data_IF_479105072646
#
_entry.id   IF_479105072646
#
_cell.length_a   1.000
_cell.length_b   1.000
_cell.length_c   1.000
_cell.angle_alpha   90.00
_cell.angle_beta   90.00
_cell.angle_gamma   90.00
#
_symmetry.space_group_name_H-M   'P 1'
#
loop_
_entity.id
_entity.type
_entity.pdbx_description
1 polymer ?
#
# COMPACT_ATOMS: atom_id res chain seq x y z
N UNK A 1 49.59 -52.49 42.87
CA UNK A 1 49.61 -51.23 41.63
C UNK A 1 48.41 -51.36 40.72
N UNK A 2 47.37 -51.04 40.15
CA UNK A 2 46.58 -50.89 39.77
C UNK A 2 46.36 -49.45 39.22
N UNK A 3 46.88 -49.14 38.18
CA UNK A 3 46.40 -48.21 36.92
C UNK A 3 45.06 -48.36 36.80
N UNK A 4 44.20 -46.76 37.16
CA UNK A 4 43.29 -46.33 36.66
C UNK A 4 43.41 -45.76 35.14
N UNK A 5 42.72 -46.57 34.29
CA UNK A 5 42.41 -45.59 32.65
C UNK A 5 41.12 -44.90 33.08
N UNK A 6 41.53 -43.21 32.60
CA UNK A 6 40.49 -42.33 32.84
C UNK A 6 40.06 -42.19 31.10
N UNK A 7 39.22 -42.78 30.23
CA UNK A 7 38.32 -42.40 29.71
C UNK A 7 37.99 -40.99 28.78
N UNK A 8 38.38 -40.36 28.67
CA UNK A 8 37.99 -38.53 28.25
C UNK A 8 36.72 -39.10 26.88
N UNK A 9 35.48 -39.19 27.43
CA UNK A 9 34.62 -38.96 26.14
C UNK A 9 34.52 -37.70 26.36
N UNK A 10 34.98 -37.32 24.73
CA UNK A 10 34.79 -36.06 23.78
C UNK A 10 33.55 -36.12 23.03
N UNK A 11 32.35 -35.52 23.72
CA UNK A 11 31.35 -34.70 23.61
C UNK A 11 31.34 -33.91 22.19
N UNK A 12 31.49 -34.43 20.60
CA UNK A 12 31.25 -33.33 19.77
C UNK A 12 29.97 -33.32 19.49
N UNK A 13 29.31 -31.95 19.71
CA UNK A 13 28.36 -31.36 19.66
C UNK A 13 28.15 -30.73 18.29
N UNK A 14 27.60 -31.73 17.47
CA UNK A 14 27.25 -31.32 16.43
C UNK A 14 25.88 -29.77 16.30
N UNK A 15 26.67 -29.05 15.88
CA UNK A 15 26.37 -27.75 15.45
C UNK A 15 25.57 -28.17 14.61
N UNK A 16 23.95 -28.63 14.30
CA UNK A 16 22.85 -28.42 13.19
C UNK A 16 22.90 -27.08 12.81
N UNK A 17 23.66 -26.53 11.49
CA UNK A 17 23.07 -24.92 11.09
C UNK A 17 22.10 -25.25 10.16
N UNK A 18 20.79 -24.78 11.27
CA UNK A 18 19.26 -24.44 10.67
C UNK A 18 19.41 -24.02 9.43
N UNK A 19 20.01 -24.38 8.25
CA UNK A 19 19.52 -24.23 6.81
C UNK A 19 18.10 -23.98 6.84
N UNK A 20 17.94 -22.67 6.48
CA UNK A 20 16.78 -21.98 6.54
C UNK A 20 16.56 -22.18 5.06
N UNK A 21 15.61 -23.24 4.64
CA UNK A 21 15.22 -23.24 3.55
C UNK A 21 14.41 -21.85 2.43
N UNK A 22 15.35 -21.06 2.20
CA UNK A 22 14.61 -20.09 1.52
C UNK A 22 14.24 -20.69 0.47
N UNK A 23 12.43 -20.03 0.71
CA UNK A 23 11.23 -20.60 -0.81
C UNK A 23 12.27 -20.97 -1.97
N UNK A 24 12.51 -21.97 -2.57
CA UNK A 24 12.65 -21.85 -3.73
C UNK A 24 12.19 -20.87 -4.58
N UNK A 25 11.15 -20.27 -4.50
CA UNK A 25 10.34 -19.21 -5.98
C UNK A 25 11.68 -18.24 -5.74
N UNK A 26 12.20 -18.04 -4.96
CA UNK A 26 12.70 -16.13 -4.39
C UNK A 26 14.03 -16.75 -4.93
N UNK A 27 14.61 -17.79 -4.63
CA UNK A 27 16.35 -17.84 -5.02
C UNK A 27 16.69 -17.24 -5.88
N UNK A 28 18.09 -16.36 -5.95
CA UNK A 28 18.70 -15.50 -6.58
C UNK A 28 17.71 -14.82 -7.15
N UNK A 29 17.06 -14.11 -7.07
CA UNK A 29 15.96 -13.44 -7.76
C UNK A 29 15.54 -12.04 -7.40
N UNK A 30 16.35 -12.01 -5.95
CA UNK A 30 16.10 -10.54 -5.20
C UNK A 30 17.39 -9.64 -5.19
N UNK A 31 17.31 -8.12 -5.10
CA UNK A 31 18.77 -7.36 -5.55
C UNK A 31 19.97 -7.70 -4.44
N UNK A 32 19.51 -7.90 -2.93
CA UNK A 32 20.45 -8.30 -2.19
C UNK A 32 19.89 -9.90 -2.06
N UNK A 33 21.18 -10.97 -1.76
CA UNK A 33 20.90 -12.11 -1.52
C UNK A 33 20.20 -12.30 -0.12
N UNK A 34 19.38 -12.94 0.10
CA UNK A 34 18.68 -13.97 1.00
C UNK A 34 18.37 -12.51 2.31
N UNK A 35 17.77 -11.53 0.95
CA UNK A 35 16.74 -10.34 2.03
C UNK A 35 15.66 -10.29 0.54
N UNK A 36 14.54 -9.89 1.51
CA UNK A 36 13.82 -8.78 0.44
C UNK A 36 13.05 -7.73 0.58
N UNK A 37 13.89 -6.57 -0.02
CA UNK A 37 14.16 -5.39 0.17
C UNK A 37 12.69 -4.63 -0.35
N UNK A 38 11.97 -3.92 0.46
CA UNK A 38 10.56 -3.39 0.34
C UNK A 38 10.32 -1.80 0.17
N UNK A 39 9.77 -1.08 -0.81
CA UNK A 39 10.25 0.13 -0.80
C UNK A 39 8.27 0.54 0.04
N UNK A 40 8.44 1.69 0.69
CA UNK A 40 6.88 2.36 0.96
C UNK A 40 7.58 3.69 0.60
N UNK A 41 6.53 4.67 0.72
CA UNK A 41 6.50 6.05 0.94
C UNK A 41 7.43 6.88 1.93
N UNK A 42 7.82 8.09 1.29
CA UNK A 42 8.13 8.83 2.78
C UNK A 42 7.69 10.61 2.28
N UNK A 43 6.67 10.51 3.64
CA UNK A 43 6.43 9.12 4.18
C UNK A 43 5.23 8.58 4.08
N UNK A 44 5.54 7.15 4.91
CA UNK A 44 4.57 6.33 4.43
C UNK A 44 3.18 7.31 5.36
N UNK A 45 2.16 6.56 5.10
CA UNK A 45 1.02 7.08 5.75
C UNK A 45 -0.01 5.96 6.19
N UNK A 46 -0.52 6.63 7.33
CA UNK A 46 -1.86 6.02 7.99
C UNK A 46 -3.27 5.86 6.77
N UNK A 47 -4.31 4.14 7.33
CA UNK A 47 -4.00 3.32 8.25
C UNK A 47 -3.07 2.10 7.32
N UNK A 48 -2.19 2.63 6.37
CA UNK A 48 -1.20 1.70 5.44
C UNK A 48 -0.03 1.12 6.56
N UNK A 49 0.55 2.12 7.00
CA UNK A 49 1.75 2.27 7.65
C UNK A 49 1.69 3.10 8.54
N UNK A 50 1.87 2.28 10.04
CA UNK A 50 1.73 3.47 11.43
C UNK A 50 2.73 3.85 11.61
N UNK A 51 2.56 4.93 12.18
CA UNK A 51 4.02 6.18 13.01
C UNK A 51 4.94 6.29 12.00
N UNK A 52 4.64 6.18 10.54
CA UNK A 52 5.65 5.98 9.26
C UNK A 52 6.86 5.33 9.91
N UNK A 53 6.47 3.85 10.30
CA UNK A 53 7.68 2.78 11.10
C UNK A 53 7.34 1.46 10.48
N UNK A 54 7.33 0.97 9.02
CA UNK A 54 6.81 -0.03 8.52
C UNK A 54 7.71 -1.28 8.53
N UNK A 55 8.88 -1.17 9.52
CA UNK A 55 9.78 -2.09 10.17
C UNK A 55 8.82 -2.70 11.60
N UNK A 56 7.61 -2.07 12.05
CA UNK A 56 6.89 -2.54 13.08
C UNK A 56 6.06 -3.30 12.76
N UNK A 57 6.01 -3.61 11.26
CA UNK A 57 4.63 -4.50 10.61
C UNK A 57 2.99 -4.29 11.23
N UNK A 58 3.27 -2.36 11.79
CA UNK A 58 1.84 -1.86 11.91
C UNK A 58 1.33 -1.35 10.87
N UNK A 59 -0.18 -1.47 10.58
CA UNK A 59 -0.95 -0.87 9.52
C UNK A 59 -0.61 -2.02 8.05
N UNK A 60 -1.69 -1.50 7.69
CA UNK A 60 -2.32 -2.86 6.75
C UNK A 60 -1.56 -3.10 5.80
N UNK A 61 -0.25 -1.91 5.06
CA UNK A 61 0.37 -2.63 4.23
C UNK A 61 1.42 -3.27 4.59
N UNK A 62 2.23 -2.54 6.05
CA UNK A 62 2.97 -2.92 6.90
C UNK A 62 2.58 -4.91 6.86
N UNK A 63 1.70 -4.81 7.52
CA UNK A 63 1.22 -6.46 7.86
C UNK A 63 1.12 -7.65 6.76
N UNK A 64 0.65 -6.55 5.55
CA UNK A 64 0.33 -7.44 4.09
C UNK A 64 1.89 -7.70 3.77
N UNK A 65 2.66 -6.71 4.03
CA UNK A 65 4.27 -7.34 3.21
C UNK A 65 5.24 -8.50 3.90
N UNK A 66 4.87 -8.54 5.51
CA UNK A 66 5.27 -9.48 6.53
C UNK A 66 4.94 -10.39 6.23
N UNK A 67 3.48 -10.76 6.18
CA UNK A 67 2.25 -11.63 5.70
C UNK A 67 2.88 -12.65 4.15
N UNK A 68 2.80 -12.06 3.55
CA UNK A 68 3.72 -12.08 2.21
C UNK A 68 5.35 -12.68 2.16
N UNK A 69 6.07 -11.95 2.94
CA UNK A 69 7.75 -12.73 2.78
C UNK A 69 7.65 -13.19 3.50
N UNK A 70 6.88 -13.70 4.53
CA UNK A 70 6.24 -15.39 5.32
C UNK A 70 6.41 -16.13 4.00
N UNK A 71 5.39 -16.12 3.69
CA UNK A 71 4.86 -17.05 2.77
C UNK A 71 6.07 -16.97 1.90
N UNK A 72 6.99 -16.39 1.58
CA UNK A 72 7.65 -16.49 0.59
C UNK A 72 9.11 -17.26 0.95
N UNK A 73 9.09 -17.30 2.69
CA UNK A 73 9.82 -17.87 3.35
C UNK A 73 11.24 -17.01 3.74
N UNK A 74 10.72 -15.66 3.87
CA UNK A 74 11.87 -14.63 4.55
C UNK A 74 11.36 -14.38 6.06
N UNK A 75 12.18 -14.61 6.64
CA UNK A 75 12.01 -14.22 8.07
C UNK A 75 12.04 -12.59 7.97
N UNK A 76 11.51 -12.34 9.44
CA UNK A 76 11.33 -10.90 9.03
C UNK A 76 12.25 -9.74 9.77
N UNK A 77 13.38 -10.67 9.89
CA UNK A 77 14.82 -9.70 10.93
C UNK A 77 15.38 -9.92 9.09
N UNK A 78 15.07 -10.72 7.66
CA UNK A 78 15.91 -10.46 6.07
C UNK A 78 14.63 -9.93 5.16
N UNK A 79 13.52 -8.96 5.98
CA UNK A 79 12.83 -7.98 5.57
C UNK A 79 13.11 -6.80 5.73
N UNK A 80 13.99 -5.92 4.48
CA UNK A 80 14.47 -4.76 4.26
C UNK A 80 13.58 -3.30 3.94
N UNK A 81 13.42 -2.56 4.71
CA UNK A 81 13.03 -1.11 3.88
C UNK A 81 13.74 -0.15 3.72
N UNK A 82 13.09 0.29 2.26
CA UNK A 82 13.47 1.85 2.22
C UNK A 82 12.30 2.56 1.40
N UNK A 83 13.41 3.98 1.58
CA UNK A 83 11.89 4.74 0.94
C UNK A 83 11.84 5.63 -0.37
N UNK A 84 10.96 5.47 -1.13
CA UNK A 84 11.18 6.54 -1.52
C UNK A 84 9.82 7.16 -2.10
N UNK A 85 9.80 8.21 -3.27
CA UNK A 85 8.79 9.08 -3.44
C UNK A 85 7.61 8.43 -4.24
N UNK A 86 6.37 8.90 -4.47
CA UNK A 86 5.26 8.04 -5.18
C UNK A 86 5.84 7.80 -6.75
N UNK A 87 6.24 9.57 -7.41
CA UNK A 87 6.69 9.58 -8.98
C UNK A 87 7.48 8.78 -9.13
N UNK A 88 8.72 8.61 -8.44
CA UNK A 88 9.89 8.00 -8.45
C UNK A 88 9.43 6.19 -9.08
N UNK A 89 8.63 6.10 -8.32
CA UNK A 89 8.88 4.60 -7.96
C UNK A 89 8.37 3.71 -9.44
N UNK A 90 7.32 4.74 -9.71
CA UNK A 90 6.12 4.90 -11.34
C UNK A 90 7.31 4.84 -12.60
N UNK A 91 8.34 5.76 -12.52
CA UNK A 91 9.51 5.64 -13.86
C UNK A 91 9.83 4.35 -14.14
N UNK A 92 10.26 4.51 -15.39
CA UNK A 92 10.48 3.30 -16.04
C UNK A 92 12.02 2.98 -16.00
N UNK A 93 12.71 1.88 -15.08
CA UNK A 93 14.47 1.35 -15.27
C UNK A 93 14.34 0.68 -14.31
N UNK A 94 15.57 0.68 -13.61
CA UNK A 94 15.77 -0.26 -12.71
C UNK A 94 15.40 0.54 -11.35
N UNK A 95 15.14 -0.59 -10.52
CA UNK A 95 14.88 -0.27 -8.76
C UNK A 95 15.45 -0.52 -7.98
N UNK A 96 15.47 0.23 -6.61
CA UNK A 96 16.52 -0.10 -5.55
C UNK A 96 15.91 -0.69 -4.52
N UNK A 97 14.92 -1.52 -5.13
CA UNK A 97 13.55 -2.06 -3.95
C UNK A 97 13.23 -3.37 -4.89
N UNK A 98 13.07 -4.92 -4.26
CA UNK A 98 12.16 -5.57 -4.96
C UNK A 98 10.99 -5.49 -5.61
N UNK A 99 10.44 -4.82 -4.28
CA UNK A 99 8.71 -4.35 -4.70
C UNK A 99 8.74 -3.31 -3.80
N UNK A 100 7.37 -2.22 -4.18
CA UNK A 100 7.30 -1.32 -3.57
C UNK A 100 5.58 -0.99 -3.32
N UNK A 101 5.19 -0.78 -2.08
CA UNK A 101 3.72 -0.86 -1.65
C UNK A 101 3.50 0.87 -1.32
N UNK A 102 2.71 1.46 -1.97
CA UNK A 102 1.84 2.88 -1.59
C UNK A 102 0.79 2.91 -2.49
N UNK A 103 -0.31 1.89 -2.26
CA UNK A 103 -1.22 2.07 -2.69
C UNK A 103 -1.68 2.06 -3.91
N UNK A 104 -0.62 1.70 -4.99
CA UNK A 104 -0.28 2.08 -6.17
C UNK A 104 -1.41 0.88 -7.09
N UNK A 105 -2.23 2.15 -7.63
CA UNK A 105 -3.40 1.06 -8.58
C UNK A 105 -2.84 0.64 -9.97
N UNK A 106 -3.14 -0.82 -10.24
CA UNK A 106 -3.01 -1.46 -11.54
C UNK A 106 -3.89 -0.45 -12.35
N UNK A 107 -2.83 -0.36 -13.42
CA UNK A 107 -3.32 0.64 -14.76
C UNK A 107 -2.58 0.37 -15.74
N UNK A 108 -3.41 0.41 -16.83
CA UNK A 108 -2.34 -0.32 -18.21
C UNK A 108 -1.63 0.57 -18.79
N UNK A 109 -1.49 1.74 -18.63
CA UNK A 109 -0.42 2.67 -18.21
C UNK A 109 0.85 2.77 -17.98
N UNK A 110 0.31 2.14 -16.51
CA UNK A 110 1.71 1.61 -15.86
C UNK A 110 2.36 0.34 -15.81
N UNK A 111 1.36 -0.38 -16.48
CA UNK A 111 1.91 -2.07 -16.84
C UNK A 111 2.77 -2.10 -18.11
N UNK A 112 2.98 -0.31 -18.75
CA UNK A 112 3.85 -0.02 -19.53
C UNK A 112 5.11 -0.41 -19.16
N UNK A 113 5.56 -0.06 -18.07
CA UNK A 113 6.99 0.50 -17.82
C UNK A 113 7.16 0.35 -16.63
N UNK A 114 6.13 -0.79 -16.10
CA UNK A 114 6.34 -1.18 -14.17
C UNK A 114 5.71 -2.54 -13.88
N UNK A 115 6.33 -3.89 -13.45
CA UNK A 115 5.44 -4.71 -13.37
C UNK A 115 4.16 -4.29 -11.94
N UNK A 116 3.61 -5.30 -11.76
CA UNK A 116 2.47 -5.51 -10.74
C UNK A 116 2.13 -6.65 -10.46
N UNK A 117 2.18 -6.99 -9.14
CA UNK A 117 1.49 -8.13 -8.65
C UNK A 117 0.20 -8.61 -9.15
N UNK A 118 -0.56 -9.44 -8.55
CA UNK A 118 -2.18 -9.82 -8.61
C UNK A 118 -2.82 -8.73 -7.35
N UNK A 119 -3.56 -8.21 -7.39
CA UNK A 119 -4.15 -7.32 -6.52
C UNK A 119 -4.27 -7.93 -4.93
N UNK A 120 -3.45 -6.97 -3.76
CA UNK A 120 -3.47 -7.49 -2.50
C UNK A 120 -5.04 -6.55 -1.75
N UNK A 121 -5.39 -5.85 -2.97
CA UNK A 121 -6.41 -4.47 -2.12
C UNK A 121 -6.96 -4.34 -3.24
N UNK A 122 -8.41 -4.15 -3.08
CA UNK A 122 -9.35 -3.12 -3.89
C UNK A 122 -10.40 -2.49 -2.83
N UNK A 123 -10.20 -1.03 -3.37
CA UNK A 123 -10.99 0.41 -3.09
C UNK A 123 -11.38 1.08 -3.69
N UNK A 124 -12.71 1.56 -3.48
CA UNK A 124 -13.46 2.65 -3.85
C UNK A 124 -12.54 3.97 -3.68
N UNK A 125 -12.79 5.16 -4.23
CA UNK A 125 -12.52 6.54 -3.97
C UNK A 125 -13.53 7.15 -3.34
N UNK A 126 -13.18 7.70 -2.95
CA UNK A 126 -14.05 8.76 -1.69
C UNK A 126 -13.68 10.16 -1.39
N UNK A 127 -14.85 11.13 -1.29
CA UNK A 127 -14.71 12.51 -1.39
C UNK A 127 -14.34 12.79 -0.33
N UNK A 128 -13.61 13.08 0.42
CA UNK A 128 -13.49 14.27 1.57
C UNK A 128 -13.38 15.47 0.99
N UNK A 129 -14.26 16.32 2.35
CA UNK A 129 -14.33 17.57 2.14
C UNK A 129 -13.73 18.34 3.16
N UNK A 130 -13.48 19.44 3.00
CA UNK A 130 -13.00 20.46 4.90
C UNK A 130 -14.13 21.17 5.34
N UNK A 131 -13.54 21.49 6.34
CA UNK A 131 -15.02 22.43 7.10
C UNK A 131 -16.05 22.56 6.26
N UNK A 132 -16.98 23.09 6.17
CA UNK A 132 -17.97 23.94 6.37
C UNK A 132 -18.05 24.00 4.20
N UNK A 133 -17.61 23.25 3.80
CA UNK A 133 -17.63 22.60 2.27
C UNK A 133 -19.15 22.15 2.12
N UNK A 134 -19.61 20.68 2.27
CA UNK A 134 -21.34 20.38 1.81
C UNK A 134 -21.14 19.32 2.81
N UNK A 135 -22.46 19.50 3.49
CA UNK A 135 -23.42 18.42 4.69
C UNK A 135 -23.97 17.17 4.46
N UNK A 136 -24.28 16.71 3.14
CA UNK A 136 -25.07 15.89 2.41
C UNK A 136 -24.52 15.48 1.57
N UNK A 137 -24.85 13.77 1.00
CA UNK A 137 -24.02 13.23 0.33
C UNK A 137 -24.53 13.82 -1.16
N UNK A 138 -23.14 14.33 -1.58
CA UNK A 138 -23.31 15.05 -3.13
C UNK A 138 -23.79 14.04 -4.53
N UNK A 139 -24.61 14.93 -5.10
CA UNK A 139 -24.63 15.14 -6.75
C UNK A 139 -23.29 14.98 -7.50
N UNK A 140 -23.35 14.15 -8.89
CA UNK A 140 -21.85 14.94 -9.68
C UNK A 140 -22.29 16.70 -9.91
N UNK A 141 -23.64 16.90 -10.07
CA UNK A 141 -23.61 18.19 -10.17
C UNK A 141 -22.45 19.93 -9.15
N UNK A 142 -23.03 18.53 -7.73
CA UNK A 142 -22.47 19.84 -6.44
C UNK A 142 -21.04 19.39 -6.26
N UNK A 143 -20.54 18.18 -7.33
CA UNK A 143 -19.31 18.12 -7.15
C UNK A 143 -18.33 19.08 -7.85
N UNK A 144 -19.11 19.30 -9.25
CA UNK A 144 -18.33 20.00 -9.88
C UNK A 144 -18.41 21.51 -9.57
N UNK A 145 -18.61 22.13 -8.77
CA UNK A 145 -18.54 23.37 -7.91
C UNK A 145 -17.57 23.66 -6.91
N UNK A 146 -16.95 22.48 -6.66
CA UNK A 146 -15.61 22.38 -5.73
C UNK A 146 -14.24 22.80 -5.95
N UNK A 147 -13.74 23.52 -5.34
CA UNK A 147 -12.45 23.78 -5.11
C UNK A 147 -11.46 22.40 -5.20
N UNK A 148 -11.18 21.57 -5.91
CA UNK A 148 -10.25 20.28 -5.92
C UNK A 148 -8.85 20.34 -5.95
N UNK A 149 -8.13 19.56 -4.92
CA UNK A 149 -7.16 18.77 -4.86
C UNK A 149 -6.67 17.70 -4.92
N UNK A 150 -5.73 17.22 -5.87
CA UNK A 150 -4.58 16.15 -5.40
C UNK A 150 -3.60 15.84 -6.03
N UNK A 151 -2.98 14.66 -5.37
CA UNK A 151 -1.41 14.49 -5.84
C UNK A 151 -1.56 14.03 -7.18
N UNK A 152 -0.35 14.68 -7.93
CA UNK A 152 0.12 14.44 -9.17
C UNK A 152 0.06 12.88 -9.45
N UNK A 153 0.08 12.47 -10.84
CA UNK A 153 0.65 11.34 -10.97
C UNK A 153 -0.72 9.84 -10.53
N UNK A 154 -1.88 10.17 -9.76
CA UNK A 154 -2.50 9.75 -8.67
C UNK A 154 -3.55 9.41 -9.53
N UNK A 155 -4.50 7.97 -9.88
CA UNK A 155 -5.78 7.66 -10.18
C UNK A 155 -7.02 8.74 -10.24
N UNK A 156 -6.69 9.47 -9.10
CA UNK A 156 -7.43 10.68 -8.17
C UNK A 156 -7.56 11.89 -9.57
N UNK A 157 -6.22 12.02 -10.12
CA UNK A 157 -6.52 12.88 -10.64
C UNK A 157 -7.12 12.77 -12.38
N UNK A 158 -7.12 11.69 -12.68
CA UNK A 158 -8.04 10.86 -14.05
C UNK A 158 -9.16 10.98 -13.80
N UNK A 159 -9.66 10.45 -12.20
CA UNK A 159 -11.49 10.57 -11.77
C UNK A 159 -11.76 12.31 -12.04
N UNK A 160 -10.92 12.91 -11.42
CA UNK A 160 -11.40 14.28 -11.30
C UNK A 160 -11.86 14.98 -12.96
N UNK A 161 -10.32 14.46 -13.78
CA UNK A 161 -10.62 14.99 -15.31
C UNK A 161 -11.80 14.51 -16.11
N UNK A 162 -12.07 13.17 -15.82
CA UNK A 162 -12.99 12.53 -16.91
C UNK A 162 -13.64 12.50 -16.36
N UNK A 163 -14.04 11.91 -15.15
CA UNK A 163 -15.56 11.55 -14.14
C UNK A 163 -16.10 12.70 -13.51
N UNK A 164 -15.58 13.35 -12.71
CA UNK A 164 -16.02 14.59 -11.58
C UNK A 164 -16.06 16.01 -12.84
N UNK A 165 -15.02 16.67 -13.34
CA UNK A 165 -15.03 17.71 -14.66
C UNK A 165 -15.29 18.41 -13.90
N UNK A 166 -14.37 19.03 -12.70
CA UNK A 166 -14.55 20.21 -12.46
C UNK A 166 -14.68 21.66 -12.80
N UNK A 167 -15.55 22.77 -12.09
CA UNK A 167 -15.48 24.26 -13.10
C UNK A 167 -14.44 24.52 -12.87
N UNK A 168 -13.16 24.64 -11.67
CA UNK A 168 -12.27 25.08 -11.46
C UNK A 168 -10.94 24.32 -11.84
N UNK A 169 -10.02 25.10 -11.69
CA UNK A 169 -8.30 24.04 -12.53
C UNK A 169 -8.24 22.99 -11.30
N UNK A 170 -7.87 21.97 -10.95
CA UNK A 170 -7.08 20.92 -10.30
C UNK A 170 -6.13 21.50 -9.85
N UNK A 171 -6.04 21.83 -8.45
CA UNK A 171 -4.61 21.87 -7.70
C UNK A 171 -3.54 20.86 -7.64
N UNK A 172 -2.64 20.75 -8.33
CA UNK A 172 -2.22 19.30 -8.08
C UNK A 172 -0.79 19.98 -7.03
N UNK A 173 -0.66 18.60 -6.12
CA UNK A 173 0.38 18.67 -4.81
C UNK A 173 1.39 17.69 -4.93
N UNK A 174 2.39 17.54 -4.57
CA UNK A 174 3.55 16.33 -4.67
C UNK A 174 3.36 15.54 -3.50
N UNK A 175 2.30 15.30 -2.47
CA UNK A 175 2.28 14.37 -1.75
C UNK A 175 0.82 14.67 -0.95
N UNK A 176 0.53 13.73 -0.49
CA UNK A 176 -0.80 13.42 0.61
C UNK A 176 -0.60 14.65 1.78
N UNK A 177 0.43 14.88 2.64
CA UNK A 177 1.20 15.77 3.50
C UNK A 177 0.60 17.26 2.92
N UNK A 178 0.50 17.30 1.70
CA UNK A 178 0.24 18.65 1.03
C UNK A 178 -1.27 19.15 0.91
N UNK A 179 -1.76 17.95 -0.02
CA UNK A 179 -3.04 18.13 0.08
C UNK A 179 -3.77 18.29 1.07
N UNK A 180 -3.63 17.20 2.20
CA UNK A 180 -4.20 17.45 3.83
C UNK A 180 -3.91 18.84 4.23
N UNK A 181 -2.74 19.61 3.91
CA UNK A 181 -2.26 20.71 4.83
C UNK A 181 -3.31 21.61 3.60
N UNK A 182 -3.46 21.92 2.44
CA UNK A 182 -4.48 22.50 1.60
C UNK A 182 -5.92 22.62 2.36
N UNK A 183 -6.30 21.39 2.73
CA UNK A 183 -7.66 20.95 3.07
C UNK A 183 -8.23 21.91 4.61
N UNK A 184 -7.24 21.39 5.50
CA UNK A 184 -6.89 22.02 6.55
C UNK A 184 -7.08 24.01 7.01
N UNK A 185 -6.59 24.31 5.77
CA UNK A 185 -6.27 25.73 5.50
C UNK A 185 -7.34 26.45 4.44
N UNK A 186 -7.79 25.65 3.43
CA UNK A 186 -9.33 25.87 3.63
C UNK A 186 -8.95 26.31 1.66
N UNK A 187 -7.63 25.82 1.14
CA UNK A 187 -7.33 26.52 0.10
C UNK A 187 -8.08 25.50 -0.96
N UNK A 188 -8.07 24.08 -0.55
CA UNK A 188 -9.36 23.71 -1.31
C UNK A 188 -10.34 22.78 -0.53
N UNK A 189 -11.50 22.73 -1.46
CA UNK A 189 -12.72 21.98 -0.94
C UNK A 189 -13.07 21.01 -0.07
N UNK A 190 -12.10 20.18 -1.60
CA UNK A 190 -12.50 18.71 -1.66
C UNK A 190 -10.91 17.90 -2.19
N UNK A 191 -10.78 16.93 -2.12
CA UNK A 191 -9.60 15.45 -2.33
C UNK A 191 -10.32 14.32 -2.77
N UNK A 192 -9.84 13.50 -3.45
CA UNK A 192 -10.18 12.29 -3.58
C UNK A 192 -8.96 11.37 -2.97
N UNK A 193 -9.48 10.61 -2.40
CA UNK A 193 -8.41 9.41 -1.65
C UNK A 193 -9.32 7.98 -2.05
N UNK A 194 -8.48 6.62 -1.92
CA UNK A 194 -9.11 5.90 -1.46
C UNK A 194 -10.37 6.02 -0.11
N UNK A 195 -10.68 5.37 -0.24
CA UNK A 195 -11.79 4.85 1.25
C UNK A 195 -11.01 4.78 2.44
N UNK A 196 -10.79 4.00 3.18
CA UNK A 196 -9.62 3.74 3.87
C UNK A 196 -8.98 5.02 4.77
N UNK A 197 -8.06 5.90 3.49
CA UNK A 197 -7.30 6.63 3.86
C UNK A 197 -8.01 7.83 3.99
N UNK A 198 -9.60 8.10 3.16
CA UNK A 198 -10.63 9.22 3.43
C UNK A 198 -10.94 9.27 5.25
N UNK A 199 -11.39 7.99 5.45
CA UNK A 199 -12.11 7.62 6.92
C UNK A 199 -10.89 8.21 7.72
N UNK A 200 -9.60 7.58 7.61
CA UNK A 200 -8.68 8.17 8.66
C UNK A 200 -7.90 9.42 8.75
N UNK A 201 -8.06 10.27 7.59
CA UNK A 201 -8.10 11.82 7.76
C UNK A 201 -9.11 12.29 8.28
N UNK A 202 -10.56 12.12 7.96
CA UNK A 202 -11.64 12.72 8.34
C UNK A 202 -11.85 11.77 9.98
N UNK A 203 -11.37 10.92 10.67
CA UNK A 203 -12.00 10.99 11.88
C UNK A 203 -10.23 11.27 12.79
N UNK A 204 -9.41 11.32 12.17
CA UNK A 204 -8.10 11.43 13.22
C UNK A 204 -7.21 12.68 12.83
N UNK A 205 -7.45 12.95 11.61
CA UNK A 205 -6.18 14.29 11.00
C UNK A 205 -6.48 15.56 10.86
N UNK A 206 -7.92 15.74 10.40
CA UNK A 206 -8.43 16.85 9.72
C UNK A 206 -9.78 17.32 10.42
N UNK A 207 -9.49 18.22 11.49
CA UNK A 207 -10.61 18.59 12.07
C UNK A 207 -11.98 19.14 11.83
N UNK A 208 -12.98 18.98 11.74
CA UNK A 208 -14.04 18.96 11.14
C UNK A 208 -14.39 18.39 9.40
N UNK A 209 -13.67 18.15 8.57
CA UNK A 209 -13.50 17.38 7.63
C UNK A 209 -14.76 16.36 7.74
N UNK A 210 -15.07 15.40 6.40
CA UNK A 210 -15.97 14.73 6.41
C UNK A 210 -15.26 13.88 4.72
N UNK A 211 -16.24 12.81 5.28
CA UNK A 211 -16.30 11.90 4.10
C UNK A 211 -17.85 11.97 3.70
N UNK A 212 -18.29 12.17 2.28
CA UNK A 212 -19.16 12.51 1.90
C UNK A 212 -20.23 11.81 0.82
N UNK A 213 -19.14 11.01 0.39
CA UNK A 213 -19.59 10.23 -0.44
C UNK A 213 -18.19 9.49 -1.04
N UNK A 214 -18.77 8.26 -1.77
CA UNK A 214 -17.74 6.78 -2.17
C UNK A 214 -18.41 7.17 -4.08
N UNK A 215 -17.34 6.88 -4.90
CA UNK A 215 -17.70 6.54 -6.30
C UNK A 215 -17.75 5.08 -5.83
N UNK A 216 -18.78 4.36 -7.01
CA UNK A 216 -19.41 3.09 -7.32
C UNK A 216 -17.81 2.14 -7.42
N UNK A 217 -17.78 0.62 -7.12
CA UNK A 217 -17.13 -0.26 -7.28
C UNK A 217 -17.19 -0.82 -8.81
N UNK A 218 -18.35 -0.78 -9.15
CA UNK A 218 -18.89 -1.74 -10.43
C UNK A 218 -18.18 -1.42 -11.67
N UNK A 219 -18.22 -2.99 -12.30
CA UNK A 219 -17.38 -3.25 -13.02
C UNK A 219 -16.64 -2.32 -14.35
N UNK A 220 -17.85 -1.10 -14.66
CA UNK A 220 -17.76 -0.33 -15.53
C UNK A 220 -16.62 1.01 -15.49
N UNK A 221 -16.67 1.00 -13.87
CA UNK A 221 -15.67 2.10 -13.29
C UNK A 221 -14.19 1.77 -12.50
N UNK A 222 -14.19 0.62 -12.39
CA UNK A 222 -12.88 -0.01 -12.44
C UNK A 222 -12.11 -0.09 -11.04
N UNK A 223 -12.88 -0.29 -9.95
CA UNK A 223 -11.92 -0.03 -8.61
C UNK A 223 -10.64 0.23 -8.55
N UNK A 224 -10.08 0.90 -7.90
CA UNK A 224 -8.61 0.92 -8.11
C UNK A 224 -8.43 -0.21 -6.95
N UNK A 225 -7.47 -1.20 -7.71
CA UNK A 225 -7.08 -2.38 -7.50
C UNK A 225 -5.53 -2.31 -7.13
N UNK A 226 -5.05 -2.12 -5.74
CA UNK A 226 -3.51 -2.21 -5.38
C UNK A 226 -3.01 -3.34 -5.67
N UNK A 227 -1.39 -3.11 -6.39
CA UNK A 227 -0.17 -4.40 -6.80
C UNK A 227 0.69 -4.18 -5.78
N UNK A 228 1.14 -4.24 -5.88
CA UNK A 228 3.08 -4.35 -5.61
C UNK A 228 3.43 -4.00 -6.69
N UNK A 229 4.08 -2.92 -6.45
CA UNK A 229 4.91 -2.49 -7.94
C UNK A 229 6.22 -2.93 -8.21
N UNK A 230 6.44 -3.26 -8.91
CA UNK A 230 8.11 -4.13 -9.34
C UNK A 230 8.66 -3.59 -10.57
N UNK A 231 10.26 -3.45 -10.34
CA UNK A 231 10.43 -3.31 -11.77
C UNK A 231 10.40 -4.02 -13.76
N UNK A 232 9.86 -3.55 -14.25
CA UNK A 232 9.30 -4.42 -15.70
C UNK A 232 10.19 -6.01 -15.76
N UNK A 233 9.38 -6.70 -15.98
CA UNK A 233 10.31 -8.06 -16.23
C UNK A 233 10.72 -8.59 -14.75
N UNK A 234 10.03 -8.08 -13.45
CA UNK A 234 10.76 -8.47 -12.48
C UNK A 234 10.84 -10.22 -12.44
N UNK A 235 11.79 -10.75 -11.80
CA UNK A 235 11.80 -12.22 -12.10
C UNK A 235 10.79 -13.02 -10.39
N UNK A 236 10.47 -12.12 -9.74
CA UNK A 236 9.96 -12.64 -8.46
C UNK A 236 8.66 -12.04 -8.21
N UNK A 237 7.81 -12.25 -9.50
CA UNK A 237 6.38 -11.18 -9.98
C UNK A 237 5.33 -12.36 -9.28
N UNK A 238 6.30 -13.68 -9.68
CA UNK A 238 5.56 -15.24 -9.83
C UNK A 238 5.82 -15.38 -8.21
N UNK A 239 6.40 -14.79 -7.98
CA UNK A 239 6.84 -15.73 -6.85
C UNK A 239 5.81 -14.68 -5.68
N UNK A 240 5.70 -13.43 -5.45
CA UNK A 240 4.91 -13.31 -4.71
C UNK A 240 3.54 -13.06 -5.22
N UNK A 241 2.71 -13.39 -6.34
CA UNK A 241 1.80 -13.64 -6.78
C UNK A 241 1.37 -15.04 -5.93
N UNK A 242 2.20 -15.87 -6.30
CA UNK A 242 1.87 -17.20 -5.44
C UNK A 242 1.88 -17.03 -4.02
N UNK A 243 2.41 -16.41 -2.91
CA UNK A 243 1.97 -16.09 -1.75
C UNK A 243 0.99 -14.97 -1.63
N UNK A 244 0.59 -14.46 -2.31
CA UNK A 244 -0.51 -13.28 -2.36
C UNK A 244 -1.73 -14.14 -2.55
N UNK A 245 -1.99 -14.76 -3.28
CA UNK A 245 -2.99 -15.93 -3.71
C UNK A 245 -3.05 -16.90 -2.43
N UNK A 246 -2.11 -17.13 -2.00
CA UNK A 246 -2.06 -17.97 -0.76
C UNK A 246 -2.47 -17.34 0.39
N UNK A 247 -2.77 -15.94 0.69
CA UNK A 247 -3.29 -15.34 1.56
C UNK A 247 -4.34 -14.77 1.48
N UNK A 248 -4.70 -14.80 0.28
CA UNK A 248 -6.76 -14.63 0.02
C UNK A 248 -7.23 -15.58 0.27
N UNK A 249 -6.46 -17.03 -0.49
CA UNK A 249 -7.38 -18.54 -0.60
C UNK A 249 -7.76 -18.62 1.33
N UNK A 250 -6.94 -18.60 2.11
CA UNK A 250 -6.28 -18.88 3.65
C UNK A 250 -7.31 -17.89 4.51
N UNK A 251 -7.76 -16.35 3.61
CA UNK A 251 -8.45 -15.49 4.51
C UNK A 251 -7.47 -14.72 5.51
N UNK A 252 -6.64 -14.74 4.96
CA UNK A 252 -5.42 -13.90 5.54
C UNK A 252 -4.89 -12.80 5.38
N UNK A 253 -5.11 -12.39 3.84
CA UNK A 253 -5.69 -11.06 3.94
C UNK A 253 -6.79 -10.10 4.49
N UNK A 254 -7.59 -10.86 4.29
CA UNK A 254 -8.86 -10.62 4.82
C UNK A 254 -9.69 -10.30 6.93
N UNK A 255 -8.39 -11.04 7.13
CA UNK A 255 -8.09 -11.08 8.86
C UNK A 255 -7.41 -9.71 8.93
N UNK A 256 -6.20 -9.40 7.97
CA UNK A 256 -5.42 -8.16 7.98
C UNK A 256 -5.89 -7.12 7.92
N UNK A 257 -7.26 -6.62 6.57
CA UNK A 257 -8.07 -5.74 6.62
C UNK A 257 -8.70 -5.35 7.64
N UNK A 258 -9.61 -6.35 8.35
CA UNK A 258 -10.19 -6.42 9.29
C UNK A 258 -9.56 -6.22 10.75
N UNK A 259 -8.26 -5.95 10.61
CA UNK A 259 -7.49 -5.90 12.09
C UNK A 259 -7.05 -4.28 11.71
N UNK A 260 -6.70 -3.69 11.15
CA UNK A 260 -6.16 -2.88 10.57
C UNK A 260 -6.97 -1.13 9.40
N UNK A 261 -8.08 -2.00 9.08
CA UNK A 261 -8.85 -1.21 8.23
C UNK A 261 -10.57 -1.04 9.03
N UNK A 262 -10.64 0.52 8.38
CA UNK A 262 -12.40 0.90 9.28
C UNK A 262 -13.27 0.41 8.12
N UNK A 263 -14.19 -0.14 9.06
CA UNK A 263 -15.76 -0.11 8.18
C UNK A 263 -16.18 0.63 7.47
N UNK A 264 -16.56 0.25 6.21
CA UNK A 264 -16.12 1.48 5.01
C UNK A 264 -17.97 1.12 4.28
N UNK A 265 -18.55 0.59 5.25
CA UNK A 265 -20.02 0.01 4.89
C UNK A 265 -21.01 1.36 5.30
N UNK A 266 -21.08 2.03 5.76
CA UNK A 266 -21.48 3.02 5.88
C UNK A 266 -21.76 4.59 5.07
N UNK A 267 -20.21 4.99 4.22
CA UNK A 267 -20.40 5.93 3.49
C UNK A 267 -21.42 5.83 2.01
N UNK A 268 -22.24 6.85 1.71
CA UNK A 268 -22.45 6.45 0.42
C UNK A 268 -22.45 6.60 -0.62
N UNK A 269 -23.16 6.24 -1.81
CA UNK A 269 -22.72 6.22 -3.04
C UNK A 269 -22.96 7.58 -3.61
N UNK A 270 -22.19 8.20 -4.69
CA UNK A 270 -22.05 9.37 -5.06
C UNK A 270 -23.16 9.43 -6.48
N UNK A 271 -24.07 10.00 -6.76
CA UNK A 271 -25.43 9.53 -7.70
C UNK A 271 -25.05 10.51 -8.75
#
# INVERSE_FOLDING_TARGET
>A
MIKRFVFALLSSALVTSVAHAWGHCAAGKTLTDCKLTIATGNPAYYPWVMDDAPESGKGFEAAVAYAMASEMGFPAADVVWVRTSFDEAIQPGAKNFDLNMQQYSITPEREIVVDFSVPYYSAPMAVLVGKGAVDTAPTMADLKGLKWGAVGSTTAVSKLENVVKPESAILLYADNADVNAAISANQIDAALFDLPTALFLSAVMIEGSKVIGQFSADASDNPDQFGMLMEDGNALKDCVNQALTKLAATGRLAAIEAEWLQDTTGVPLIK
#
